data_IF_881896580600
#
_entry.id   IF_881896580600
#
_cell.length_a   1.000
_cell.length_b   1.000
_cell.length_c   1.000
_cell.angle_alpha   90.00
_cell.angle_beta   90.00
_cell.angle_gamma   90.00
#
_symmetry.space_group_name_H-M   'P 1'
#
loop_
_entity.id
_entity.type
_entity.pdbx_description
1 polymer ?
#
# COMPACT_ATOMS: atom_id res chain seq x y z
N UNK A 1 22.18 14.98 28.78
CA UNK A 1 21.54 14.91 27.36
C UNK A 1 21.89 13.45 26.64
N UNK A 2 21.16 12.21 26.93
CA UNK A 2 21.48 11.16 26.18
C UNK A 2 21.87 10.83 24.75
N UNK A 3 22.81 10.63 24.55
CA UNK A 3 23.22 10.79 23.23
C UNK A 3 24.30 9.34 22.68
N UNK A 4 23.41 8.82 21.77
CA UNK A 4 23.52 7.91 21.32
C UNK A 4 24.26 7.80 20.07
N UNK A 5 25.78 7.14 19.72
CA UNK A 5 26.65 7.80 18.22
C UNK A 5 26.38 8.88 17.99
N UNK A 6 26.92 10.12 19.29
CA UNK A 6 26.60 11.02 18.82
C UNK A 6 25.46 11.77 18.16
N UNK A 7 24.63 11.14 18.67
CA UNK A 7 23.01 11.34 18.03
C UNK A 7 21.89 11.65 19.24
N UNK A 8 21.52 13.14 19.15
CA UNK A 8 20.22 12.90 20.54
C UNK A 8 19.01 12.03 20.56
N UNK A 9 19.13 11.32 22.14
CA UNK A 9 18.12 10.22 21.58
C UNK A 9 16.55 10.50 21.08
N UNK A 10 16.68 12.13 20.96
CA UNK A 10 15.01 12.26 20.47
C UNK A 10 15.24 12.27 19.21
N UNK A 11 15.99 12.45 18.52
CA UNK A 11 15.88 12.59 16.95
C UNK A 11 16.17 11.01 16.46
N UNK A 12 16.99 10.42 17.34
CA UNK A 12 17.03 8.98 16.93
C UNK A 12 15.25 8.35 16.69
N UNK A 13 14.62 8.62 18.22
CA UNK A 13 13.31 8.07 18.34
C UNK A 13 12.00 8.91 17.27
N UNK A 14 12.71 9.98 17.46
CA UNK A 14 11.87 10.97 15.87
C UNK A 14 12.07 10.21 14.91
N UNK A 15 13.30 9.91 14.42
CA UNK A 15 13.36 9.09 12.83
C UNK A 15 12.92 7.93 13.14
N UNK A 16 13.16 7.05 14.03
CA UNK A 16 12.30 5.67 14.06
C UNK A 16 10.89 5.78 14.24
N UNK A 17 9.69 6.82 14.55
CA UNK A 17 8.50 7.13 14.24
C UNK A 17 8.56 7.50 12.87
N UNK A 18 9.22 8.28 12.11
CA UNK A 18 9.41 8.39 10.67
C UNK A 18 8.86 7.10 9.82
N UNK A 19 10.13 6.83 10.32
CA UNK A 19 10.65 5.45 9.27
C UNK A 19 9.38 4.06 9.65
N UNK A 20 8.30 4.25 10.94
CA UNK A 20 7.51 3.48 11.04
C UNK A 20 6.36 3.95 10.35
N UNK A 21 5.73 4.71 10.80
CA UNK A 21 4.79 6.05 9.70
C UNK A 21 4.96 5.30 8.00
N UNK A 22 6.11 6.07 7.79
CA UNK A 22 6.44 5.42 6.26
C UNK A 22 6.23 3.86 5.56
N UNK A 23 6.61 3.34 6.83
CA UNK A 23 6.79 1.77 7.22
C UNK A 23 4.99 1.18 7.25
N UNK A 24 4.00 1.71 7.49
CA UNK A 24 3.20 1.56 7.90
C UNK A 24 2.22 1.54 6.12
N UNK A 25 2.58 2.86 5.59
CA UNK A 25 2.02 2.97 4.04
C UNK A 25 2.57 1.59 3.41
N UNK A 26 3.96 1.64 3.84
CA UNK A 26 4.43 0.46 2.58
C UNK A 26 3.77 -1.41 3.21
N UNK A 27 3.88 -1.08 3.99
CA UNK A 27 2.61 -2.08 4.75
C UNK A 27 1.50 -2.59 4.25
N UNK A 28 0.96 -0.89 4.42
CA UNK A 28 -0.35 -1.07 3.25
C UNK A 28 -1.25 -1.30 2.32
N UNK A 29 0.36 -0.99 1.00
CA UNK A 29 -0.05 -1.03 -0.26
C UNK A 29 0.68 -2.38 -0.32
N UNK A 30 1.75 -2.68 0.30
CA UNK A 30 2.52 -4.12 -0.02
C UNK A 30 1.53 -5.25 0.70
N UNK A 31 0.50 -4.83 1.43
CA UNK A 31 -0.47 -5.79 1.85
C UNK A 31 -2.28 -6.07 0.61
N UNK A 32 -2.25 -4.77 -0.05
CA UNK A 32 -3.17 -4.47 -1.05
C UNK A 32 -2.37 -5.68 -2.46
N UNK A 33 -1.07 -5.15 -2.54
CA UNK A 33 -0.42 -5.79 -3.73
C UNK A 33 -0.55 -7.30 -3.47
N UNK A 34 0.02 -7.09 -2.68
CA UNK A 34 0.02 -9.16 -1.71
C UNK A 34 -1.33 -10.00 -1.92
N UNK A 35 -2.22 -9.29 -1.84
CA UNK A 35 -3.56 -9.99 -1.97
C UNK A 35 -4.06 -10.11 -3.63
N UNK A 36 -3.71 -9.41 -4.21
CA UNK A 36 -3.84 -9.18 -5.67
C UNK A 36 -3.02 -10.41 -6.38
N UNK A 37 -1.58 -10.11 -5.98
CA UNK A 37 -0.86 -10.95 -6.61
C UNK A 37 -0.53 -12.41 -6.45
N UNK A 38 -0.84 -12.99 -5.05
CA UNK A 38 -1.20 -13.98 -4.51
C UNK A 38 -2.25 -15.00 -4.55
N UNK A 39 -3.19 -14.11 -5.27
CA UNK A 39 -4.09 -14.74 -5.83
C UNK A 39 -4.37 -15.02 -7.17
N UNK A 40 -4.04 -13.79 -8.12
CA UNK A 40 -4.49 -13.46 -9.90
C UNK A 40 -3.03 -13.42 -10.60
N UNK A 41 -1.95 -13.75 -9.29
CA UNK A 41 -0.60 -13.80 -10.01
C UNK A 41 -0.26 -12.71 -11.19
N UNK A 42 -0.90 -11.82 -10.86
CA UNK A 42 -0.90 -10.43 -11.97
C UNK A 42 -0.03 -9.36 -11.05
N UNK A 43 1.22 -9.04 -11.59
CA UNK A 43 2.22 -8.07 -11.10
C UNK A 43 1.54 -6.28 -11.71
N UNK A 44 0.41 -5.98 -10.42
CA UNK A 44 -0.28 -4.74 -10.62
C UNK A 44 0.39 -3.34 -10.19
N UNK A 45 1.23 -2.48 -11.74
CA UNK A 45 1.99 -1.30 -11.35
C UNK A 45 1.07 -0.41 -11.34
N UNK A 46 -0.45 -0.38 -11.67
CA UNK A 46 -1.43 0.38 -11.24
C UNK A 46 -1.59 1.03 -9.80
N UNK A 47 -1.43 -0.21 -9.12
CA UNK A 47 -1.48 -0.09 -8.06
C UNK A 47 -1.03 0.83 -6.98
N UNK A 48 0.04 2.25 -7.48
CA UNK A 48 0.47 3.03 -7.21
C UNK A 48 -0.49 4.61 -7.28
N UNK A 49 -0.89 4.05 -8.88
CA UNK A 49 -1.98 5.11 -9.38
C UNK A 49 -3.02 5.03 -8.49
N UNK A 50 -3.61 4.21 -8.17
CA UNK A 50 -4.58 3.83 -7.51
C UNK A 50 -4.78 4.22 -5.72
N UNK A 51 -3.53 3.92 -5.63
CA UNK A 51 -3.00 4.96 -4.17
C UNK A 51 -3.42 6.51 -4.18
N UNK A 52 -2.67 7.26 -5.49
CA UNK A 52 -2.66 8.07 -5.58
C UNK A 52 -4.78 8.95 -6.02
N UNK A 53 -5.25 8.28 -6.80
CA UNK A 53 -6.32 8.19 -6.93
C UNK A 53 -7.31 7.99 -5.50
N UNK A 54 -6.75 7.49 -4.68
CA UNK A 54 -7.50 7.57 -3.16
C UNK A 54 -7.36 8.82 -2.61
N UNK A 55 -6.01 9.16 -2.69
CA UNK A 55 -5.55 10.94 -1.74
C UNK A 55 -6.53 11.73 -2.59
N UNK A 56 -6.83 11.53 -3.83
CA UNK A 56 -7.44 12.49 -4.72
C UNK A 56 -8.57 12.59 -4.80
N UNK A 57 -9.43 11.57 -4.53
CA UNK A 57 -10.58 11.19 -4.35
C UNK A 57 -11.25 12.10 -2.55
N UNK A 58 -10.39 11.66 -1.79
CA UNK A 58 -10.73 12.15 -0.47
C UNK A 58 -10.27 13.86 -0.76
N UNK A 59 -9.22 14.32 -1.59
CA UNK A 59 -9.45 15.81 -1.20
C UNK A 59 -10.38 16.64 -2.42
N UNK A 60 -10.81 16.00 -3.16
CA UNK A 60 -12.24 16.28 -3.95
C UNK A 60 -13.24 16.09 -3.21
N UNK A 61 -13.48 15.35 -2.34
CA UNK A 61 -14.70 15.18 -1.32
C UNK A 61 -14.38 16.30 -0.27
N UNK A 62 -13.68 16.65 0.35
CA UNK A 62 -13.09 17.55 0.95
C UNK A 62 -13.44 18.98 0.00
N UNK A 63 -12.82 19.30 -0.91
CA UNK A 63 -12.89 20.43 -1.40
C UNK A 63 -14.04 21.10 -2.61
N UNK A 64 -14.62 19.68 -3.26
CA UNK A 64 -16.13 20.08 -4.07
C UNK A 64 -17.00 19.91 -3.09
N UNK A 65 -16.95 18.45 -2.33
CA UNK A 65 -18.78 19.07 -1.63
C UNK A 65 -18.59 18.58 -0.07
N UNK A 66 -17.46 18.87 0.71
CA UNK A 66 -17.09 19.53 1.86
C UNK A 66 -17.03 18.32 3.06
N UNK A 67 -17.10 17.13 2.30
CA UNK A 67 -17.64 15.89 3.16
C UNK A 67 -15.72 16.09 3.94
N UNK A 68 -16.21 15.13 5.40
CA UNK A 68 -15.19 15.56 6.33
C UNK A 68 -13.99 13.86 6.11
N UNK A 69 -13.08 14.54 6.95
CA UNK A 69 -12.00 13.39 6.63
C UNK A 69 -12.33 11.93 6.97
N UNK A 70 -13.37 11.60 7.78
CA UNK A 70 -13.76 10.45 8.85
C UNK A 70 -15.05 9.83 7.30
N UNK A 71 -15.44 10.77 6.79
CA UNK A 71 -16.36 10.13 5.80
C UNK A 71 -15.60 9.57 4.60
N UNK A 72 -14.74 10.53 4.51
CA UNK A 72 -14.11 10.17 3.15
C UNK A 72 -12.63 9.34 3.05
N UNK A 73 -12.48 8.92 4.68
CA UNK A 73 -11.93 7.64 5.28
C UNK A 73 -12.51 6.07 4.84
N UNK A 74 -14.10 6.54 4.52
CA UNK A 74 -14.44 4.83 4.20
C UNK A 74 -15.07 5.01 2.99
N UNK A 75 -15.16 6.23 2.41
CA UNK A 75 -15.79 6.76 0.88
C UNK A 75 -14.82 6.46 -0.19
N UNK A 76 -13.74 6.99 0.09
CA UNK A 76 -12.22 6.90 -0.95
C UNK A 76 -12.19 5.46 -1.20
N UNK A 77 -11.94 4.35 -0.19
CA UNK A 77 -11.06 3.36 -0.91
C UNK A 77 -12.68 2.65 -1.29
N UNK A 78 -13.87 3.19 -0.77
CA UNK A 78 -15.09 2.02 -1.98
C UNK A 78 -15.15 2.61 -2.97
N UNK A 79 -14.99 4.31 -3.76
CA UNK A 79 -14.77 4.62 -5.10
C UNK A 79 -13.93 4.14 -6.06
N UNK A 80 -12.79 4.13 -4.89
CA UNK A 80 -11.67 3.28 -5.80
C UNK A 80 -11.77 2.21 -6.12
N UNK A 81 -11.70 1.06 -4.87
CA UNK A 81 -12.21 -0.37 -5.25
C UNK A 81 -13.37 -0.50 -6.30
N UNK A 82 -14.23 0.09 -6.51
CA UNK A 82 -15.35 0.18 -7.94
C UNK A 82 -14.58 0.62 -8.75
N UNK A 83 -13.85 1.39 -8.86
CA UNK A 83 -13.00 1.75 -9.96
C UNK A 83 -11.84 0.71 -10.43
N UNK A 84 -11.60 0.44 -9.34
CA UNK A 84 -10.37 -1.44 -9.86
C UNK A 84 -11.34 -2.06 -10.04
N UNK A 85 -12.81 -2.69 -9.72
CA UNK A 85 -13.18 -3.56 -10.49
C UNK A 85 -13.80 -3.40 -11.75
N UNK A 86 -13.98 -2.21 -12.21
CA UNK A 86 -14.25 -1.44 -13.49
C UNK A 86 -12.74 -1.90 -14.74
N UNK A 87 -11.93 -1.59 -14.06
CA UNK A 87 -10.47 -1.78 -14.42
C UNK A 87 -10.28 -2.98 -14.55
N UNK A 88 -10.52 -4.02 -14.02
CA UNK A 88 -10.70 -5.27 -13.81
C UNK A 88 -11.52 -6.12 -15.01
N UNK A 89 -12.60 -5.88 -15.02
CA UNK A 89 -13.54 -6.43 -15.78
C UNK A 89 -13.72 -6.15 -17.46
N UNK A 90 -12.64 -5.07 -17.59
CA UNK A 90 -13.01 -4.29 -18.66
C UNK A 90 -11.94 -4.27 -19.29
N UNK A 91 -10.67 -4.36 -18.72
CA UNK A 91 -9.26 -4.76 -19.03
C UNK A 91 -8.52 -6.14 -18.60
N UNK A 92 -8.34 -6.33 -16.85
CA UNK A 92 -7.11 -7.22 -16.59
C UNK A 92 -7.32 -8.72 -17.21
N UNK A 93 -9.05 -8.87 -16.76
CA UNK A 93 -10.03 -10.30 -17.36
C UNK A 93 -9.31 -10.94 -18.56
N UNK A 94 -9.43 -9.99 -19.20
CA UNK A 94 -8.69 -10.17 -20.76
C UNK A 94 -7.26 -10.66 -21.02
N UNK A 95 -6.39 -10.31 -19.73
CA UNK A 95 -5.25 -10.96 -19.95
C UNK A 95 -4.62 -11.81 -18.62
N UNK A 96 -5.44 -12.04 -17.90
CA UNK A 96 -5.30 -13.02 -17.42
C UNK A 96 -4.93 -14.78 -17.77
N UNK A 97 -5.07 -14.88 -19.44
CA UNK A 97 -5.33 -15.98 -19.91
C UNK A 97 -3.59 -15.73 -20.64
N UNK A 98 -2.73 -14.73 -20.67
CA UNK A 98 -2.03 -14.57 -21.81
C UNK A 98 -0.84 -14.52 -20.18
N UNK A 99 0.59 -14.24 -21.06
CA UNK A 99 1.91 -13.99 -20.32
C UNK A 99 1.65 -12.78 -19.38
N UNK A 100 2.20 -13.07 -17.68
CA UNK A 100 1.84 -11.85 -16.96
C UNK A 100 2.69 -10.71 -17.20
N UNK A 101 3.85 -10.61 -18.23
CA UNK A 101 4.43 -9.25 -18.93
C UNK A 101 3.12 -8.54 -19.47
N UNK A 102 1.63 -8.89 -19.92
CA UNK A 102 1.13 -8.31 -21.19
C UNK A 102 0.46 -7.43 -19.55
N UNK A 103 0.00 -8.18 -18.49
CA UNK A 103 -0.43 -7.41 -17.25
C UNK A 103 -0.17 -6.55 -17.03
N UNK A 104 1.28 -6.58 -16.75
CA UNK A 104 2.57 -5.26 -16.56
C UNK A 104 2.47 -4.08 -17.11
N UNK A 105 2.36 -4.82 -18.53
CA UNK A 105 2.47 -3.51 -19.14
C UNK A 105 1.17 -2.93 -19.71
N UNK A 106 -0.13 -3.20 -19.53
CA UNK A 106 -1.54 -2.64 -19.56
C UNK A 106 -1.53 -1.91 -17.84
N UNK A 107 -0.91 -2.24 -16.53
CA UNK A 107 -1.10 -1.61 -15.85
C UNK A 107 -0.26 -0.17 -15.62
N UNK A 108 0.90 -0.70 -15.90
CA UNK A 108 1.99 0.20 -16.62
C UNK A 108 1.25 1.68 -17.47
N UNK A 109 0.95 1.06 -18.22
CA UNK A 109 0.40 2.22 -19.51
C UNK A 109 -1.43 2.75 -18.66
N UNK A 110 -1.68 2.59 -17.88
CA UNK A 110 -2.52 2.78 -16.76
C UNK A 110 -2.07 3.75 -15.95
N UNK A 111 -1.46 3.15 -15.20
CA UNK A 111 -0.16 4.19 -14.21
C UNK A 111 -0.03 5.47 -14.66
N UNK A 112 0.80 5.37 -16.39
CA UNK A 112 0.63 7.04 -17.21
C UNK A 112 -0.53 7.34 -17.77
N UNK A 113 -1.73 6.82 -17.80
CA UNK A 113 -2.91 7.79 -18.76
C UNK A 113 -3.70 8.16 -17.19
N UNK A 114 -3.57 7.68 -16.21
CA UNK A 114 -4.01 8.21 -14.65
C UNK A 114 -3.60 9.09 -14.26
N UNK A 115 -1.96 8.95 -14.24
CA UNK A 115 -0.94 10.30 -13.81
C UNK A 115 -1.22 11.34 -14.79
N UNK A 116 -0.76 10.97 -15.97
CA UNK A 116 -0.70 11.81 -16.83
C UNK A 116 -2.35 13.06 -16.85
N UNK A 117 -3.41 12.54 -16.43
CA UNK A 117 -4.94 12.79 -16.34
C UNK A 117 -4.67 14.08 -15.83
N UNK A 118 -4.24 13.66 -14.26
CA UNK A 118 -4.22 14.06 -13.23
C UNK A 118 -3.20 15.42 -13.28
N UNK A 119 -2.31 15.09 -13.37
CA UNK A 119 -1.37 16.33 -13.86
C UNK A 119 -2.01 17.31 -14.65
N UNK A 120 -2.46 17.07 -15.93
CA UNK A 120 -3.12 18.08 -16.89
C UNK A 120 -4.14 18.74 -16.15
N UNK A 121 -4.65 17.94 -15.08
CA UNK A 121 -5.59 18.83 -14.90
C UNK A 121 -5.48 19.95 -13.56
N UNK A 122 -4.95 19.01 -12.82
CA UNK A 122 -4.36 19.51 -11.26
C UNK A 122 -2.97 19.91 -11.09
N UNK A 123 -2.26 20.04 -12.31
CA UNK A 123 -0.75 20.16 -11.96
C UNK A 123 0.38 18.95 -11.61
N UNK A 124 1.60 19.67 -11.45
CA UNK A 124 2.05 18.49 -10.40
C UNK A 124 2.36 19.15 -8.69
N UNK A 125 2.09 20.38 -8.54
CA UNK A 125 1.61 21.05 -7.45
C UNK A 125 1.20 20.27 -6.12
N UNK A 126 1.30 19.72 -4.96
CA UNK A 126 0.39 19.40 -4.28
C UNK A 126 -0.26 19.88 -3.44
N UNK A 127 -1.40 19.42 -3.44
CA UNK A 127 -2.85 20.30 -3.27
C UNK A 127 -2.80 19.85 -1.43
N UNK A 128 -2.72 20.95 -0.43
CA UNK A 128 -3.35 20.63 0.95
C UNK A 128 -4.51 19.52 1.05
N UNK A 129 -4.01 18.79 1.86
CA UNK A 129 -5.22 18.11 2.84
C UNK A 129 -5.10 18.29 4.13
N UNK A 130 -5.97 19.43 4.66
CA UNK A 130 -5.88 19.33 6.28
C UNK A 130 -6.11 18.26 7.46
N UNK A 131 -5.32 17.98 8.39
CA UNK A 131 -5.59 17.12 9.00
C UNK A 131 -6.91 17.26 10.10
N UNK A 132 -7.61 16.28 10.21
CA UNK A 132 -8.81 16.54 11.02
C UNK A 132 -8.56 17.40 12.20
N UNK A 133 -9.44 18.09 12.69
CA UNK A 133 -9.30 18.68 14.06
C UNK A 133 -8.81 17.59 15.23
N UNK A 134 -10.12 16.94 15.67
CA UNK A 134 -9.66 15.83 16.56
C UNK A 134 -8.28 15.10 16.84
N UNK A 135 -7.21 15.40 15.72
CA UNK A 135 -5.97 14.71 15.15
C UNK A 135 -4.70 15.83 15.36
N UNK A 136 -4.90 16.82 15.54
CA UNK A 136 -4.55 17.67 15.47
C UNK A 136 -3.53 18.14 16.36
N UNK A 137 -2.74 18.83 16.55
CA UNK A 137 -1.60 18.80 17.52
C UNK A 137 -0.61 17.73 17.58
N UNK A 138 0.57 18.07 18.61
CA UNK A 138 1.52 16.69 19.16
C UNK A 138 1.53 16.70 20.08
N UNK A 139 1.41 15.12 20.84
CA UNK A 139 1.80 14.50 22.52
C UNK A 139 3.16 14.98 22.42
N UNK A 140 3.81 15.62 23.33
CA UNK A 140 5.05 15.51 24.47
C UNK A 140 5.23 14.58 25.19
N UNK A 141 6.01 13.44 24.82
CA UNK A 141 6.11 12.09 25.48
C UNK A 141 6.72 12.34 26.34
N UNK A 142 7.84 13.56 26.60
CA UNK A 142 9.16 13.71 27.41
C UNK A 142 10.23 13.66 26.53
N UNK A 143 10.21 12.52 26.02
CA UNK A 143 11.38 11.68 24.61
C UNK A 143 11.46 11.96 23.79
N UNK A 144 10.49 12.46 23.31
CA UNK A 144 10.05 12.66 21.72
C UNK A 144 8.43 13.82 21.74
N UNK A 145 8.38 14.72 20.28
CA UNK A 145 7.02 14.78 20.42
C UNK A 145 6.39 13.93 19.44
N UNK A 146 5.88 13.80 19.36
CA UNK A 146 4.58 12.86 19.02
C UNK A 146 3.28 13.29 17.58
N UNK A 147 3.47 13.76 16.74
CA UNK A 147 2.17 14.42 15.69
C UNK A 147 1.00 13.17 15.91
N UNK A 148 -0.03 13.74 16.66
CA UNK A 148 -1.22 12.64 16.62
C UNK A 148 -1.90 12.28 15.72
N UNK A 149 -1.77 12.77 14.45
CA UNK A 149 -1.93 12.38 13.44
C UNK A 149 -1.01 10.90 12.60
N UNK A 150 -0.10 11.08 13.25
CA UNK A 150 0.88 10.28 12.57
C UNK A 150 0.75 9.02 13.45
N UNK A 151 0.70 9.66 14.38
CA UNK A 151 0.24 8.11 15.54
C UNK A 151 -0.81 7.59 14.96
N UNK A 152 -2.30 7.95 14.64
CA UNK A 152 -3.45 7.35 14.39
C UNK A 152 -2.59 6.93 12.79
N UNK A 153 -2.35 7.41 11.87
CA UNK A 153 -1.78 6.57 11.01
C UNK A 153 -1.32 5.45 10.89
N UNK A 154 -0.24 5.56 12.01
CA UNK A 154 0.46 3.85 12.47
C UNK A 154 -0.80 2.46 12.74
N UNK A 155 -1.70 2.63 13.44
CA UNK A 155 -2.60 2.04 14.53
C UNK A 155 -3.37 1.78 13.61
N UNK A 156 -3.89 2.86 12.83
CA UNK A 156 -5.26 2.33 11.90
C UNK A 156 -4.46 1.28 10.97
N UNK A 157 -3.34 1.81 10.52
CA UNK A 157 -2.59 0.97 9.21
C UNK A 157 -2.11 -0.33 9.85
N UNK A 158 -1.94 -0.54 11.40
CA UNK A 158 -1.54 -1.78 11.77
C UNK A 158 -3.11 -2.38 11.91
N UNK A 159 -4.16 -1.76 12.33
CA UNK A 159 -5.18 -2.45 12.61
C UNK A 159 -5.80 -3.09 11.07
N UNK A 160 -5.90 -1.85 10.35
CA UNK A 160 -6.22 -2.64 8.56
C UNK A 160 -5.67 -3.86 8.10
N UNK A 161 -4.51 -3.90 8.62
CA UNK A 161 -3.42 -5.13 7.81
C UNK A 161 -3.75 -6.30 8.66
N UNK A 162 -3.98 -5.95 10.22
CA UNK A 162 -4.27 -7.16 10.86
C UNK A 162 -5.51 -7.69 11.21
N UNK A 163 -6.21 -6.98 10.41
CA UNK A 163 -7.50 -7.20 10.20
C UNK A 163 -8.17 -8.10 8.80
N UNK A 164 -7.34 -7.52 7.86
CA UNK A 164 -7.00 -8.09 6.84
C UNK A 164 -6.78 -9.18 6.56
N UNK A 165 -5.48 -9.74 7.17
CA UNK A 165 -5.04 -10.68 7.53
C UNK A 165 -5.53 -12.19 7.94
N UNK A 166 -6.60 -11.19 9.40
CA UNK A 166 -7.15 -12.31 10.01
C UNK A 166 -8.33 -12.47 8.86
N UNK A 167 -8.93 -11.87 8.41
CA UNK A 167 -10.01 -12.38 7.20
C UNK A 167 -9.35 -13.08 6.63
N UNK A 168 -8.54 -13.18 5.50
CA UNK A 168 -8.16 -13.62 4.41
C UNK A 168 -7.36 -14.96 4.97
N UNK A 169 -6.58 -15.22 6.19
CA UNK A 169 -5.63 -15.91 6.53
C UNK A 169 -6.26 -17.28 7.20
N UNK A 170 -7.23 -16.57 8.54
CA UNK A 170 -8.00 -17.21 9.33
C UNK A 170 -9.36 -17.58 9.01
N UNK A 171 -10.27 -16.85 8.05
CA UNK A 171 -11.72 -16.96 7.95
C UNK A 171 -11.64 -18.07 6.42
N UNK A 172 -13.34 -18.26 6.65
CA UNK A 172 -13.35 -19.14 5.26
C UNK A 172 -13.48 -18.40 3.67
N UNK A 173 -13.45 -17.31 3.97
CA UNK A 173 -13.30 -16.56 2.29
C UNK A 173 -11.90 -16.58 1.70
N UNK A 174 -11.07 -16.50 3.00
CA UNK A 174 -9.89 -16.71 2.40
C UNK A 174 -9.75 -18.25 2.12
N UNK A 175 -9.86 -19.40 2.77
CA UNK A 175 -9.65 -21.00 2.39
C UNK A 175 -10.75 -20.78 0.85
N UNK A 176 -11.68 -20.34 0.46
CA UNK A 176 -12.57 -20.69 -0.36
C UNK A 176 -11.73 -19.58 -1.46
N UNK A 177 -11.14 -18.32 -1.56
CA UNK A 177 -10.09 -17.94 -2.44
C UNK A 177 -8.95 -18.57 -2.80
N UNK A 178 -8.52 -19.11 -2.12
CA UNK A 178 -6.94 -19.82 -2.17
C UNK A 178 -7.81 -21.39 -3.32
N UNK A 179 -8.53 -21.74 -2.57
CA UNK A 179 -9.43 -23.05 -3.28
C UNK A 179 -9.99 -22.67 -4.84
N UNK A 180 -10.41 -21.25 -5.33
CA UNK A 180 -10.82 -20.90 -6.83
C UNK A 180 -9.03 -20.61 -6.99
N UNK A 181 -7.89 -20.37 -6.43
CA UNK A 181 -6.87 -19.99 -7.68
C UNK A 181 -6.03 -21.73 -7.37
N UNK A 182 -6.39 -22.62 -7.14
CA UNK A 182 -5.59 -23.57 -6.87
C UNK A 182 -6.27 -24.41 -8.20
N UNK A 183 -8.33 -24.40 -8.08
CA UNK A 183 -9.00 -25.48 -9.11
C UNK A 183 -10.25 -24.79 -9.25
N UNK A 184 -10.33 -23.54 -10.24
CA UNK A 184 -11.15 -22.72 -10.51
C UNK A 184 -12.28 -23.47 -10.70
N UNK A 185 -12.28 -24.63 -11.44
CA UNK A 185 -13.57 -25.57 -12.19
C UNK A 185 -14.26 -26.18 -10.85
N UNK A 186 -13.63 -26.90 -9.94
CA UNK A 186 -13.94 -27.43 -8.75
C UNK A 186 -14.74 -26.99 -8.21
N UNK A 187 -14.26 -25.44 -7.71
CA UNK A 187 -14.89 -24.31 -6.85
C UNK A 187 -16.06 -24.10 -7.56
N UNK A 188 -16.39 -23.40 -9.05
CA UNK A 188 -17.38 -23.76 -9.89
C UNK A 188 -18.51 -24.68 -9.90
N UNK A 189 -18.25 -25.87 -9.59
CA UNK A 189 -19.23 -26.92 -9.65
C UNK A 189 -19.43 -26.98 -8.10
N UNK A 190 -18.84 -26.28 -7.23
CA UNK A 190 -19.61 -26.04 -6.09
C UNK A 190 -20.71 -24.97 -6.05
N UNK A 191 -21.05 -24.64 -7.12
CA UNK A 191 -21.96 -23.42 -7.19
C UNK A 191 -21.27 -21.82 -7.02
N UNK A 192 -20.27 -21.74 -6.70
CA UNK A 192 -19.36 -20.71 -6.61
C UNK A 192 -18.70 -19.87 -7.73
N UNK A 193 -18.92 -18.77 -8.05
CA UNK A 193 -18.87 -17.81 -9.28
C UNK A 193 -17.00 -17.25 -8.62
N UNK A 194 -16.10 -17.77 -9.05
CA UNK A 194 -15.12 -17.69 -9.45
C UNK A 194 -14.60 -16.33 -9.85
N UNK A 195 -15.10 -15.77 -11.46
CA UNK A 195 -15.01 -14.82 -11.60
C UNK A 195 -15.33 -13.49 -10.81
N UNK A 196 -16.31 -13.47 -10.03
CA UNK A 196 -16.82 -12.65 -9.40
C UNK A 196 -15.93 -12.40 -8.15
N UNK A 197 -15.68 -13.72 -7.90
CA UNK A 197 -14.56 -13.73 -6.77
C UNK A 197 -13.48 -12.96 -6.26
N UNK A 198 -12.93 -12.97 -7.99
CA UNK A 198 -11.33 -12.56 -8.18
C UNK A 198 -11.51 -11.24 -8.77
N UNK A 199 -12.59 -10.99 -9.25
CA UNK A 199 -13.30 -9.27 -9.12
C UNK A 199 -13.07 -8.65 -7.65
N UNK A 200 -14.31 -8.93 -7.38
CA UNK A 200 -13.96 -8.40 -5.85
C UNK A 200 -12.94 -8.74 -4.87
N UNK A 201 -11.86 -9.30 -5.47
CA UNK A 201 -10.71 -9.54 -4.51
C UNK A 201 -9.68 -8.03 -5.03
N UNK A 202 -9.46 -8.12 -6.35
CA UNK A 202 -8.60 -7.55 -7.12
C UNK A 202 -9.50 -6.13 -6.63
N UNK A 203 -10.95 -5.43 -6.45
CA UNK A 203 -11.39 -4.10 -6.12
C UNK A 203 -10.90 -4.00 -4.14
N UNK A 204 -11.50 -4.92 -3.75
CA UNK A 204 -10.44 -5.41 -1.97
C UNK A 204 -9.20 -4.71 -2.31
N UNK A 205 -8.63 -5.35 -2.71
CA UNK A 205 -6.50 -4.74 -3.15
C UNK A 205 -6.76 -3.42 -3.15
N UNK A 206 -7.02 -2.78 -4.09
CA UNK A 206 -7.49 -1.46 -4.85
C UNK A 206 -8.00 -0.50 -4.04
N UNK A 207 -8.69 -1.01 -2.85
CA UNK A 207 -9.33 0.07 -2.02
C UNK A 207 -8.82 -0.05 -1.17
N UNK A 208 -7.83 -1.24 -0.50
CA UNK A 208 -6.55 -1.03 0.48
C UNK A 208 -5.88 0.47 0.37
N UNK A 209 -5.51 0.37 -1.09
CA UNK A 209 -4.54 1.15 -1.64
C UNK A 209 -4.97 2.58 -1.78
N UNK A 210 -6.60 2.49 -2.16
CA UNK A 210 -7.02 3.91 -1.80
C UNK A 210 -7.22 4.71 -0.01
N UNK A 211 -7.32 3.21 0.67
CA UNK A 211 -7.14 3.83 2.04
C UNK A 211 -5.89 4.12 2.11
N UNK A 212 -4.80 3.83 1.86
CA UNK A 212 -3.26 3.81 2.29
C UNK A 212 -3.42 5.38 1.65
N UNK A 213 -3.78 6.24 0.37
CA UNK A 213 -3.98 6.79 0.04
C UNK A 213 -4.54 8.32 0.93
N UNK A 214 -6.00 7.80 1.08
CA UNK A 214 -6.56 8.77 2.59
C UNK A 214 -5.49 8.97 3.45
N UNK A 215 -5.21 8.08 3.86
CA UNK A 215 -3.92 8.07 5.59
C UNK A 215 -3.24 8.98 5.03
N UNK A 216 -2.66 8.87 3.84
CA UNK A 216 -1.40 9.57 3.11
C UNK A 216 -1.33 10.81 3.08
N UNK A 217 -2.49 11.79 2.79
CA UNK A 217 -3.09 12.56 2.27
C UNK A 217 -2.36 13.99 3.13
N UNK A 218 -2.76 14.11 4.75
CA UNK A 218 -2.20 15.03 5.07
C UNK A 218 -0.72 14.59 5.66
N UNK A 219 -0.50 13.64 5.41
CA UNK A 219 1.50 13.63 5.64
C UNK A 219 2.07 13.85 4.69
N UNK A 220 1.80 13.81 3.30
CA UNK A 220 2.71 13.66 1.67
C UNK A 220 1.92 14.97 1.08
N UNK A 221 0.87 15.62 1.45
CA UNK A 221 0.22 16.29 0.32
C UNK A 221 -0.28 15.43 -0.59
N UNK A 222 -1.23 16.24 -1.67
CA UNK A 222 -1.85 15.35 -2.63
C UNK A 222 -1.13 15.61 -4.00
N UNK A 223 -0.67 14.54 -4.36
CA UNK A 223 0.25 15.18 -5.87
C UNK A 223 0.02 14.13 -7.10
N UNK A 224 0.00 14.30 -8.30
CA UNK A 224 -0.35 13.35 -9.10
C UNK A 224 1.57 11.97 -9.25
N UNK A 225 2.47 12.61 -8.48
CA UNK A 225 3.97 12.07 -8.23
C UNK A 225 3.65 11.32 -7.73
N UNK A 226 2.62 10.96 -6.21
CA UNK A 226 2.90 10.20 -4.83
C UNK A 226 2.79 8.75 -4.88
N UNK A 227 2.12 8.24 -5.80
CA UNK A 227 1.99 6.87 -6.55
C UNK A 227 3.22 6.30 -7.10
N UNK A 228 4.19 7.01 -8.00
CA UNK A 228 5.21 6.45 -9.36
C UNK A 228 6.11 6.95 -8.55
N UNK A 229 6.35 7.45 -6.61
CA UNK A 229 7.45 7.39 -6.28
C UNK A 229 7.67 6.08 -5.45
N UNK A 230 6.20 5.59 -4.89
CA UNK A 230 5.66 4.81 -3.55
C UNK A 230 5.95 3.18 -4.38
N UNK A 231 5.66 3.56 -5.44
CA UNK A 231 5.24 2.26 -5.93
C UNK A 231 6.23 1.12 -6.34
N UNK A 232 7.43 1.71 -6.57
CA UNK A 232 8.79 1.25 -6.88
C UNK A 232 9.15 0.22 -5.58
N UNK A 233 9.17 1.32 -4.72
CA UNK A 233 9.80 1.15 -3.07
C UNK A 233 8.43 -0.21 -2.43
N UNK A 234 7.69 0.02 -3.12
CA UNK A 234 6.51 -1.25 -2.54
C UNK A 234 6.43 -2.44 -2.93
N UNK A 235 7.03 -2.64 -4.84
CA UNK A 235 6.89 -3.57 -5.29
C UNK A 235 8.60 -3.90 -4.80
N UNK A 236 9.36 -4.05 -4.19
CA UNK A 236 10.91 -4.12 -3.69
C UNK A 236 10.19 -5.03 -2.31
N UNK A 237 9.66 -4.44 -1.33
CA UNK A 237 8.90 -4.56 -0.02
C UNK A 237 8.01 -6.14 -0.39
N UNK A 238 7.47 -6.14 -1.50
CA UNK A 238 6.38 -7.60 -1.90
C UNK A 238 7.48 -8.70 -2.17
N UNK A 239 8.60 -8.00 -2.89
CA UNK A 239 9.44 -9.38 -3.71
C UNK A 239 10.42 -9.65 -2.25
N UNK A 240 10.83 -8.57 -1.33
CA UNK A 240 11.74 -9.20 -0.08
C UNK A 240 10.32 -10.06 0.96
N UNK A 241 9.29 -9.17 1.07
CA UNK A 241 8.37 -10.08 2.18
C UNK A 241 8.10 -11.80 1.35
N UNK A 242 8.10 -11.61 -0.04
CA UNK A 242 7.40 -12.70 -1.00
C UNK A 242 6.60 -13.15 -0.97
N UNK A 243 6.74 -13.12 -2.55
CA UNK A 243 5.12 -12.53 -3.46
C UNK A 243 3.56 -13.25 -2.78
N UNK A 244 2.73 -13.08 -2.54
CA UNK A 244 1.73 -13.45 -1.93
C UNK A 244 1.77 -13.92 -0.70
N UNK A 245 2.63 -13.60 0.11
CA UNK A 245 2.95 -13.66 1.93
C UNK A 245 2.17 -12.26 2.33
N UNK A 246 0.87 -12.62 2.67
CA UNK A 246 0.25 -11.34 3.55
C UNK A 246 1.00 -10.67 4.63
N UNK A 247 1.30 -11.81 5.38
CA UNK A 247 2.17 -12.03 6.77
C UNK A 247 3.62 -11.02 6.36
N UNK A 248 4.49 -11.76 5.22
CA UNK A 248 5.20 -11.42 4.76
C UNK A 248 5.43 -9.58 4.48
N UNK A 249 4.34 -9.17 3.49
CA UNK A 249 4.54 -7.98 3.11
C UNK A 249 4.17 -6.97 4.23
N UNK A 250 3.23 -7.00 5.33
CA UNK A 250 3.15 -6.29 6.13
C UNK A 250 4.96 -6.46 7.28
N UNK A 251 4.90 -7.15 7.77
CA UNK A 251 6.61 -7.01 8.82
C UNK A 251 7.67 -7.11 7.84
N UNK A 252 7.77 -7.33 6.15
CA UNK A 252 8.99 -6.60 5.83
C UNK A 252 8.43 -4.90 5.43
N UNK A 253 7.56 -4.79 5.08
CA UNK A 253 6.89 -3.19 4.42
C UNK A 253 7.11 -2.39 6.06
N UNK A 254 6.83 -2.55 7.49
CA UNK A 254 7.13 -2.60 8.87
C UNK A 254 8.56 -2.40 8.88
N UNK A 255 9.05 -3.21 8.82
CA UNK A 255 10.54 -3.65 8.81
C UNK A 255 11.76 -2.50 8.23
N UNK A 256 11.12 -2.84 6.58
CA UNK A 256 11.99 -1.91 6.10
C UNK A 256 11.60 -0.49 5.95
N UNK A 257 10.48 0.36 6.79
CA UNK A 257 10.36 1.33 6.53
C UNK A 257 11.02 2.03 8.10
N UNK A 258 11.03 1.04 9.36
CA UNK A 258 12.32 1.19 10.08
C UNK A 258 13.95 1.33 10.06
N UNK A 259 13.69 0.50 8.78
CA UNK A 259 15.86 0.50 8.43
C UNK A 259 15.70 1.83 7.73
N UNK A 260 15.23 2.17 6.69
CA UNK A 260 14.91 3.75 5.80
C UNK A 260 15.06 4.50 6.61
N UNK A 261 14.27 4.67 7.82
CA UNK A 261 14.74 5.45 9.10
C UNK A 261 15.37 5.52 9.81
N UNK A 262 15.77 4.66 10.06
CA UNK A 262 17.43 4.53 10.86
C UNK A 262 18.15 5.00 10.22
N UNK A 263 18.24 4.43 8.56
CA UNK A 263 19.26 4.70 7.81
C UNK A 263 19.93 6.00 7.28
N UNK A 264 18.46 6.94 7.67
CA UNK A 264 18.70 8.16 7.43
C UNK A 264 19.08 9.33 8.19
N UNK A 265 19.27 8.44 9.34
CA UNK A 265 19.64 9.60 10.36
C UNK A 265 21.23 9.26 9.86
N UNK A 266 22.07 8.09 9.63
CA UNK A 266 23.29 8.25 9.32
C UNK A 266 24.10 8.65 7.66
N UNK A 267 23.04 8.17 7.04
CA UNK A 267 22.81 8.41 5.44
C UNK A 267 21.91 8.40 4.58
N UNK A 268 21.21 10.38 4.16
CA UNK A 268 20.13 10.29 4.32
C UNK A 268 19.92 9.90 2.66
N UNK A 269 20.97 10.06 2.36
CA UNK A 269 21.12 9.79 0.96
C UNK A 269 21.15 8.53 0.14
N UNK A 270 21.63 6.93 1.22
CA UNK A 270 20.97 6.02 1.18
C UNK A 270 20.02 5.48 1.71
N UNK A 271 19.29 6.13 2.27
CA UNK A 271 17.95 6.01 2.88
C UNK A 271 17.23 5.00 1.94
N UNK A 272 16.69 5.57 1.12
CA UNK A 272 15.92 4.84 -0.63
C UNK A 272 16.63 3.72 -1.27
N UNK A 273 17.61 3.92 -1.21
CA UNK A 273 19.01 2.82 -1.70
C UNK A 273 18.60 1.55 -0.66
N UNK A 274 18.75 1.71 0.10
CA UNK A 274 19.17 0.38 1.23
C UNK A 274 17.60 -0.07 1.07
N UNK A 275 16.67 0.07 0.61
CA UNK A 275 15.58 -1.11 0.54
C UNK A 275 15.41 -2.03 -0.77
N UNK A 276 16.35 -1.24 -1.91
CA UNK A 276 16.84 -2.62 -3.16
C UNK A 276 18.39 -3.12 -2.85
N UNK A 277 19.04 -2.40 -2.02
CA UNK A 277 20.33 -3.16 -1.33
C UNK A 277 19.60 -4.47 -0.37
N UNK A 278 18.85 -4.44 0.46
CA UNK A 278 18.47 -5.65 1.19
C UNK A 278 17.54 -6.52 -0.37
N UNK A 279 16.74 -6.11 -1.10
CA UNK A 279 16.41 -6.98 -2.23
C UNK A 279 17.21 -7.86 -2.59
N UNK A 280 18.24 -6.86 -3.18
CA UNK A 280 19.23 -7.76 -3.49
C UNK A 280 19.82 -9.26 -2.77
N UNK A 281 20.18 -8.43 -1.62
CA UNK A 281 20.72 -9.78 -0.44
C UNK A 281 19.65 -10.51 -0.46
N UNK A 282 18.05 -10.40 -0.12
CA UNK A 282 17.41 -11.33 -0.03
C UNK A 282 17.26 -12.44 -0.96
N UNK A 283 16.92 -11.62 -2.41
CA UNK A 283 16.99 -12.49 -3.55
C UNK A 283 18.05 -13.66 -3.83
N UNK A 284 19.72 -12.94 -3.48
CA UNK A 284 20.44 -14.13 -3.72
C UNK A 284 20.40 -15.14 -2.56
N UNK A 285 19.74 -14.97 -1.16
CA UNK A 285 19.91 -15.45 -0.72
C UNK A 285 18.75 -16.81 -0.46
N UNK A 286 17.27 -16.08 -0.66
CA UNK A 286 16.22 -16.55 -0.87
C UNK A 286 15.90 -15.55 -2.06
N UNK A 287 15.30 -16.47 -3.27
CA UNK A 287 14.51 -16.45 -4.45
C UNK A 287 13.20 -16.09 -4.13
N UNK A 288 12.68 -17.10 -3.38
CA UNK A 288 11.29 -16.56 -3.20
C UNK A 288 10.46 -15.75 -1.95
N UNK A 289 11.86 -15.36 -1.63
CA UNK A 289 11.63 -13.84 -0.49
C UNK A 289 11.48 -14.70 1.03
N UNK A 290 11.53 -13.54 1.84
CA UNK A 290 12.00 -14.11 3.34
C UNK A 290 11.16 -15.04 3.76
N UNK A 291 9.12 -15.14 3.34
CA UNK A 291 8.28 -15.56 3.59
C UNK A 291 7.73 -16.80 2.71
N UNK A 292 7.97 -16.52 1.19
CA UNK A 292 7.73 -17.05 0.30
C UNK A 292 7.64 -18.65 0.60
N UNK A 293 6.62 -19.31 -0.21
CA UNK A 293 6.42 -20.32 0.20
C UNK A 293 7.04 -21.29 -1.55
N UNK A 294 8.36 -21.78 -1.54
CA UNK A 294 8.82 -22.85 -2.56
C UNK A 294 7.89 -23.24 -3.15
N UNK A 295 8.07 -23.82 -4.29
CA UNK A 295 6.35 -24.25 -5.25
C UNK A 295 7.60 -25.16 -5.80
#
# INVERSE_FOLDING_TARGET
>A
MISVFGIPIQALLGQLLLGLVNGSFYAMLSLGLAVIFGLLNVINFAHGALYMLGAFVAWMGLSYLGLNYWVMLVLAPIVVGLFGIVIERLLLRHLYKLDHLYGLLLTFGLTLLIEGMFRSFFGVSGQPYPTPEALRGATNLGFMVLPNYRAWVVVASITVCLATWFVIERTRLGALLRAGTENPRLVEAFGVNVPRMVMLTYGFGVALAGFAGVLAAPVLQVSPLMGSNLIIVVFAVVVIGGMGSIMGAIVTGLGLGVIEGLTKVFWPEASSTVVFIIMAIVLLLRPAGLFGREK
#
